data_IF_456268962883
#
_entry.id   IF_456268962883
#
_cell.length_a   1.000
_cell.length_b   1.000
_cell.length_c   1.000
_cell.angle_alpha   90.00
_cell.angle_beta   90.00
_cell.angle_gamma   90.00
#
_symmetry.space_group_name_H-M   'P 1'
#
loop_
_entity.id
_entity.type
_entity.pdbx_description
1 polymer ?
#
# COMPACT_ATOMS: atom_id res chain seq x y z
N UNK A 1 -11.10 -4.04 22.15
CA UNK A 1 -11.88 -3.97 23.78
C UNK A 1 -10.37 -4.83 24.70
N UNK A 2 -10.53 -4.16 25.95
CA UNK A 2 -9.60 -4.92 26.76
C UNK A 2 -9.88 -6.06 27.78
N UNK A 3 -11.16 -5.92 27.96
CA UNK A 3 -11.89 -6.86 29.25
C UNK A 3 -13.50 -7.21 28.78
N UNK A 4 -14.14 -8.34 29.17
CA UNK A 4 -15.47 -8.12 28.95
C UNK A 4 -15.91 -9.48 30.00
N UNK A 5 -16.96 -9.63 30.63
CA UNK A 5 -17.46 -9.51 31.83
C UNK A 5 -17.38 -11.62 32.01
N UNK A 6 -16.65 -11.85 33.41
CA UNK A 6 -16.93 -12.88 33.36
C UNK A 6 -18.06 -13.88 33.40
N UNK A 7 -18.43 -14.86 33.59
CA UNK A 7 -19.51 -15.15 34.31
C UNK A 7 -20.37 -14.80 35.09
N UNK A 8 -19.09 -14.49 36.61
CA UNK A 8 -19.38 -14.17 37.69
C UNK A 8 -20.26 -12.35 37.84
N UNK A 9 -19.90 -11.70 36.98
CA UNK A 9 -19.45 -10.40 36.64
C UNK A 9 -20.85 -10.65 36.06
N UNK A 10 -21.20 -11.12 35.26
CA UNK A 10 -23.24 -11.03 33.97
C UNK A 10 -24.04 -11.43 35.38
N UNK A 11 -23.45 -11.60 36.66
CA UNK A 11 -24.89 -11.50 37.68
C UNK A 11 -24.55 -10.34 38.40
N UNK A 12 -23.87 -9.17 37.76
CA UNK A 12 -24.40 -8.02 38.22
C UNK A 12 -25.41 -7.44 38.08
N UNK A 13 -26.24 -6.37 38.53
CA UNK A 13 -27.46 -6.56 38.12
C UNK A 13 -27.76 -4.67 37.50
N UNK A 14 -26.18 -4.35 37.48
CA UNK A 14 -26.29 -2.79 36.69
C UNK A 14 -25.68 -3.12 34.96
N UNK A 15 -25.17 -4.60 34.75
CA UNK A 15 -24.39 -5.25 34.01
C UNK A 15 -23.01 -4.59 33.39
N UNK A 16 -22.61 -4.58 32.15
CA UNK A 16 -21.66 -4.02 31.91
C UNK A 16 -21.77 -3.38 30.32
N UNK A 17 -21.00 -2.42 30.21
CA UNK A 17 -21.11 -1.67 28.50
C UNK A 17 -19.58 -1.37 28.18
N UNK A 18 -19.56 -1.23 27.04
CA UNK A 18 -18.62 -0.76 25.98
C UNK A 18 -18.02 0.61 25.81
N UNK A 19 -16.91 0.88 25.95
CA UNK A 19 -16.54 2.23 25.35
C UNK A 19 -15.55 2.02 24.32
N UNK A 20 -15.74 2.44 22.76
CA UNK A 20 -15.25 2.06 21.79
C UNK A 20 -14.48 3.22 20.91
N UNK A 21 -13.23 2.89 20.25
CA UNK A 21 -12.88 4.61 19.21
C UNK A 21 -13.07 4.11 18.13
N UNK A 22 -13.15 4.87 17.21
CA UNK A 22 -12.74 5.41 15.55
C UNK A 22 -11.90 6.54 15.76
N UNK A 23 -11.72 7.30 16.19
CA UNK A 23 -10.95 8.61 16.74
C UNK A 23 -9.88 8.20 17.94
N UNK A 24 -9.19 8.69 17.94
CA UNK A 24 -7.93 8.83 19.45
C UNK A 24 -7.00 9.85 19.47
N UNK A 25 -6.84 10.73 20.65
CA UNK A 25 -5.59 11.23 20.61
C UNK A 25 -5.12 10.93 22.09
N UNK A 26 -3.82 10.19 21.18
CA UNK A 26 -2.94 9.70 22.13
C UNK A 26 -1.72 8.62 21.54
N UNK A 27 -1.05 7.66 22.55
CA UNK A 27 0.09 7.00 21.95
C UNK A 27 -0.54 5.64 21.10
N UNK A 28 0.47 4.94 20.64
CA UNK A 28 1.68 5.22 20.25
C UNK A 28 1.93 6.45 19.45
N UNK A 29 0.41 6.83 18.72
CA UNK A 29 0.18 7.68 17.71
C UNK A 29 -0.87 8.23 17.42
N UNK A 30 -1.53 9.38 17.55
CA UNK A 30 -3.05 9.86 17.41
C UNK A 30 -3.51 9.55 16.03
N UNK A 31 -4.73 9.37 16.06
CA UNK A 31 -5.38 8.94 14.32
C UNK A 31 -6.71 9.87 14.91
N UNK A 32 -6.73 10.68 13.60
CA UNK A 32 -7.74 11.85 13.74
C UNK A 32 -8.38 12.51 12.55
N UNK A 33 -7.66 12.06 11.42
CA UNK A 33 -7.97 12.89 10.32
C UNK A 33 -8.93 12.16 9.27
N UNK A 34 -9.16 10.70 8.92
CA UNK A 34 -10.22 10.24 8.22
C UNK A 34 -10.37 8.76 8.50
N UNK A 35 -11.61 7.95 7.81
CA UNK A 35 -11.96 6.45 8.90
C UNK A 35 -10.77 5.55 8.51
N UNK A 36 -10.34 5.11 9.96
CA UNK A 36 -9.63 3.63 9.57
C UNK A 36 -9.97 2.73 9.89
N UNK A 37 -11.26 2.83 10.72
CA UNK A 37 -11.86 1.28 11.07
C UNK A 37 -12.86 0.40 10.42
N UNK A 38 -12.73 -0.35 9.85
CA UNK A 38 -13.24 -1.47 8.56
C UNK A 38 -14.16 -1.98 9.46
N UNK A 39 -15.59 -2.04 8.98
CA UNK A 39 -16.30 -3.16 9.83
C UNK A 39 -16.48 -4.13 10.08
N UNK A 40 -15.63 -5.28 9.43
CA UNK A 40 -15.21 -6.13 10.17
C UNK A 40 -14.86 -6.67 11.70
N UNK A 41 -13.60 -5.46 11.69
CA UNK A 41 -13.21 -5.12 13.00
C UNK A 41 -14.23 -4.67 14.16
N UNK A 42 -14.72 -4.30 13.65
CA UNK A 42 -16.04 -3.15 14.41
C UNK A 42 -16.64 -4.62 14.78
N UNK A 43 -17.52 -5.14 14.15
CA UNK A 43 -18.51 -6.42 14.46
C UNK A 43 -17.48 -7.60 14.97
N UNK A 44 -16.26 -8.26 14.91
CA UNK A 44 -15.77 -9.13 15.16
C UNK A 44 -15.80 -8.37 17.33
N UNK A 45 -15.49 -7.29 17.49
CA UNK A 45 -14.89 -7.11 18.97
C UNK A 45 -16.64 -6.55 19.63
N UNK A 46 -17.40 -6.20 18.72
CA UNK A 46 -18.67 -5.93 19.51
C UNK A 46 -19.74 -7.07 19.44
N UNK A 47 -19.58 -8.00 18.32
CA UNK A 47 -19.90 -9.52 18.73
C UNK A 47 -19.84 -10.29 20.34
N UNK A 48 -18.12 -9.82 19.85
CA UNK A 48 -17.73 -10.75 21.40
C UNK A 48 -18.55 -9.99 22.90
N UNK A 49 -18.33 -8.43 22.75
CA UNK A 49 -18.70 -7.89 23.91
C UNK A 49 -20.48 -8.44 24.23
N UNK A 50 -21.00 -8.69 23.20
CA UNK A 50 -22.64 -9.21 22.94
C UNK A 50 -22.60 -10.60 23.80
N UNK A 51 -22.19 -11.22 23.67
CA UNK A 51 -22.33 -12.62 23.70
C UNK A 51 -21.34 -12.61 24.82
N UNK A 52 -20.63 -11.64 25.56
CA UNK A 52 -20.09 -11.63 27.03
C UNK A 52 -20.81 -11.02 28.39
N UNK A 53 -22.09 -10.59 27.29
CA UNK A 53 -23.43 -9.39 28.27
C UNK A 53 -22.57 -8.20 28.48
N UNK A 54 -21.99 -8.02 27.96
CA UNK A 54 -21.77 -6.18 28.03
C UNK A 54 -22.48 -5.41 27.33
N UNK A 55 -23.77 -5.69 27.43
CA UNK A 55 -24.91 -5.07 26.25
C UNK A 55 -25.51 -4.11 27.11
N UNK A 56 -25.27 -3.33 28.16
CA UNK A 56 -26.03 -2.36 29.21
C UNK A 56 -25.79 -1.09 28.24
N UNK A 57 -24.69 -0.53 27.39
CA UNK A 57 -24.59 0.57 27.26
C UNK A 57 -23.38 0.84 26.07
N UNK A 58 -23.58 1.03 24.92
CA UNK A 58 -22.38 1.03 23.69
C UNK A 58 -22.34 2.62 23.39
N UNK A 59 -21.21 2.63 23.44
CA UNK A 59 -20.57 4.59 23.51
C UNK A 59 -19.35 4.29 22.86
N UNK A 60 -19.21 5.01 20.98
CA UNK A 60 -17.78 5.34 20.23
C UNK A 60 -17.39 6.91 20.54
N UNK A 61 -16.34 6.71 20.58
CA UNK A 61 -15.65 7.54 20.43
C UNK A 61 -15.53 7.97 18.65
N UNK A 62 -16.20 9.09 18.17
CA UNK A 62 -16.36 9.54 16.51
C UNK A 62 -15.63 11.03 16.10
N UNK A 63 -14.65 11.17 17.57
CA UNK A 63 -14.29 12.26 16.66
C UNK A 63 -14.74 13.55 16.57
N UNK A 64 -14.72 14.10 15.33
CA UNK A 64 -15.55 15.39 14.74
C UNK A 64 -16.84 14.80 14.11
N UNK A 65 -17.20 13.49 14.35
CA UNK A 65 -18.00 12.86 13.98
C UNK A 65 -18.08 12.95 12.49
N UNK A 66 -17.44 13.45 11.35
CA UNK A 66 -17.45 13.29 10.20
C UNK A 66 -15.44 13.65 9.95
N UNK A 67 -15.15 12.14 9.27
CA UNK A 67 -16.05 11.68 8.42
C UNK A 67 -16.10 9.67 8.72
N UNK A 68 -16.63 9.94 9.84
CA UNK A 68 -17.14 8.53 10.75
C UNK A 68 -18.63 7.94 10.35
N UNK A 69 -19.53 8.32 9.25
CA UNK A 69 -20.72 8.37 9.08
C UNK A 69 -20.92 7.03 8.85
N UNK A 70 -20.24 6.52 8.06
CA UNK A 70 -20.21 4.57 7.57
C UNK A 70 -20.45 3.65 9.21
N UNK A 71 -18.81 4.00 9.91
CA UNK A 71 -18.75 3.16 10.76
C UNK A 71 -19.50 3.21 12.14
N UNK A 72 -19.89 4.84 11.91
CA UNK A 72 -20.90 5.32 13.48
C UNK A 72 -22.46 4.65 12.98
N UNK A 73 -22.82 4.81 11.92
CA UNK A 73 -23.89 4.06 11.59
C UNK A 73 -24.02 2.75 12.17
N UNK A 74 -23.37 1.98 11.37
CA UNK A 74 -23.07 0.60 11.51
C UNK A 74 -22.97 -0.18 13.25
N UNK A 75 -22.36 0.46 13.98
CA UNK A 75 -22.09 0.52 15.12
C UNK A 75 -22.91 1.02 16.23
N UNK A 76 -24.13 1.90 16.02
CA UNK A 76 -25.71 2.54 16.13
C UNK A 76 -26.69 0.81 15.60
N UNK A 77 -26.51 0.88 14.68
CA UNK A 77 -27.74 -0.56 14.09
C UNK A 77 -27.08 -1.69 14.55
N UNK A 78 -25.56 -2.22 14.68
CA UNK A 78 -25.17 -3.47 15.39
C UNK A 78 -25.46 -3.11 16.85
N UNK A 79 -25.23 -2.08 17.39
CA UNK A 79 -26.03 -2.09 18.86
C UNK A 79 -27.40 -2.29 19.24
N UNK A 80 -28.31 -1.71 18.07
CA UNK A 80 -29.22 -2.07 17.99
C UNK A 80 -30.25 -3.74 18.18
N UNK A 81 -29.08 -4.47 17.50
CA UNK A 81 -29.54 -5.86 17.21
C UNK A 81 -28.24 -6.57 16.48
N UNK A 82 -27.93 -7.14 17.23
CA UNK A 82 -26.34 -7.96 16.94
C UNK A 82 -26.82 -8.80 16.34
N UNK A 83 -28.25 -9.57 16.36
CA UNK A 83 -28.49 -10.44 15.83
C UNK A 83 -28.82 -10.83 14.86
N UNK A 84 -29.14 -9.46 13.86
CA UNK A 84 -29.54 -9.12 12.65
C UNK A 84 -28.57 -9.02 11.78
N UNK A 85 -27.54 -9.05 12.28
CA UNK A 85 -26.11 -8.84 11.51
C UNK A 85 -25.16 -10.09 11.67
N UNK A 86 -25.29 -11.45 11.50
CA UNK A 86 -24.53 -11.84 11.19
C UNK A 86 -23.20 -12.01 10.53
N UNK A 87 -21.75 -12.09 10.71
CA UNK A 87 -20.07 -12.07 10.32
C UNK A 87 -20.64 -12.04 8.75
N UNK A 88 -21.61 -13.02 7.82
CA UNK A 88 -21.94 -13.47 6.64
C UNK A 88 -22.53 -12.25 5.92
N UNK A 89 -23.33 -11.35 6.78
CA UNK A 89 -24.08 -10.46 6.13
C UNK A 89 -23.37 -9.00 6.35
N UNK A 90 -22.25 -9.15 6.65
CA UNK A 90 -21.48 -7.84 6.88
C UNK A 90 -21.43 -7.13 5.15
N UNK A 91 -20.87 -7.54 4.31
CA UNK A 91 -21.05 -7.52 3.08
C UNK A 91 -22.27 -6.37 2.66
N UNK A 92 -23.62 -7.30 2.94
CA UNK A 92 -25.61 -6.70 2.83
C UNK A 92 -25.41 -5.19 3.54
N UNK A 93 -24.63 -5.30 4.39
CA UNK A 93 -24.93 -3.85 5.39
C UNK A 93 -24.10 -2.70 4.27
N UNK A 94 -23.05 -2.50 3.63
CA UNK A 94 -22.58 -1.85 2.88
C UNK A 94 -22.79 -1.67 1.22
N UNK A 95 -24.04 -2.56 1.42
CA UNK A 95 -24.67 -2.44 -0.04
C UNK A 95 -26.39 -2.18 0.23
N UNK A 96 -26.49 -1.86 1.72
CA UNK A 96 -27.99 -1.66 1.81
C UNK A 96 -28.10 -0.03 2.12
N UNK A 97 -26.72 -0.01 2.67
CA UNK A 97 -26.39 1.61 2.99
C UNK A 97 -26.04 2.16 1.92
N UNK A 98 -25.38 2.00 0.75
CA UNK A 98 -25.02 2.11 -0.52
C UNK A 98 -26.17 2.29 -1.12
N UNK A 99 -27.39 1.55 -1.39
CA UNK A 99 -28.31 1.58 -2.37
C UNK A 99 -28.93 2.49 -1.80
N UNK A 100 -29.38 2.75 -0.10
CA UNK A 100 -30.28 4.07 0.28
C UNK A 100 -28.96 5.66 -0.21
N UNK A 101 -28.05 5.84 -0.28
CA UNK A 101 -27.45 6.95 -0.69
C UNK A 101 -27.44 7.06 -1.84
N UNK A 102 -27.15 6.18 -3.14
CA UNK A 102 -26.97 6.02 -4.17
C UNK A 102 -27.80 5.15 -5.36
N UNK A 103 -28.63 4.92 -4.71
CA UNK A 103 -29.82 4.23 -5.33
C UNK A 103 -28.78 2.84 -5.83
N UNK A 104 -29.86 1.84 -6.18
CA UNK A 104 -29.14 0.20 -6.15
C UNK A 104 -28.34 -0.12 -7.66
N UNK A 105 -28.01 0.84 -8.45
CA UNK A 105 -27.15 0.74 -9.97
C UNK A 105 -25.93 0.49 -9.66
N UNK A 106 -25.60 1.66 -8.34
CA UNK A 106 -24.22 1.50 -8.41
C UNK A 106 -23.48 1.57 -6.82
N UNK A 107 -24.55 0.68 -6.20
CA UNK A 107 -24.45 0.22 -4.91
C UNK A 107 -23.61 -0.52 -4.43
N UNK A 108 -23.46 -1.76 -5.60
CA UNK A 108 -22.53 -2.57 -5.24
C UNK A 108 -20.56 -2.14 -5.28
N UNK A 109 -21.05 -0.91 -6.24
CA UNK A 109 -19.53 -0.39 -6.48
C UNK A 109 -18.91 0.09 -5.33
N UNK A 110 -20.26 1.23 -4.81
CA UNK A 110 -20.09 1.93 -3.64
C UNK A 110 -19.56 1.66 -2.70
N UNK A 111 -20.33 0.49 -2.18
CA UNK A 111 -19.88 -0.83 -0.98
C UNK A 111 -18.74 -1.24 -1.05
N UNK A 112 -17.99 -1.76 -2.38
CA UNK A 112 -16.65 -1.79 -2.23
C UNK A 112 -15.73 -0.78 -2.08
N UNK A 113 -15.98 -0.07 -2.61
CA UNK A 113 -14.73 1.29 -2.69
C UNK A 113 -14.73 1.56 -0.68
N UNK A 114 -15.97 1.89 0.25
CA UNK A 114 -16.12 1.73 1.13
C UNK A 114 -15.47 0.80 1.92
N UNK A 115 -15.28 -0.42 1.60
CA UNK A 115 -15.24 -1.64 2.02
C UNK A 115 -13.43 -1.36 2.36
N UNK A 116 -13.13 -1.34 1.05
CA UNK A 116 -11.52 -1.53 0.08
C UNK A 116 -11.18 -0.17 1.18
N UNK A 117 -11.30 0.82 1.18
CA UNK A 117 -10.74 2.07 1.61
C UNK A 117 -9.88 1.79 3.35
N UNK A 118 -11.53 1.82 3.88
CA UNK A 118 -11.42 1.23 5.45
C UNK A 118 -10.55 0.06 5.76
N UNK A 119 -10.09 -0.99 4.80
CA UNK A 119 -9.39 -1.94 5.20
C UNK A 119 -8.13 -1.73 5.08
N UNK A 120 -7.92 -1.05 3.74
CA UNK A 120 -6.25 -0.20 3.62
C UNK A 120 -5.89 0.75 4.46
N UNK A 121 -6.53 1.26 5.43
CA UNK A 121 -6.58 2.33 6.76
C UNK A 121 -6.38 1.40 7.60
N UNK A 122 -7.37 0.58 7.80
CA UNK A 122 -6.83 -0.51 8.91
C UNK A 122 -5.42 -1.11 8.95
N UNK A 123 -4.93 -1.35 7.63
CA UNK A 123 -3.24 -1.73 7.46
C UNK A 123 -2.42 -1.11 8.26
N UNK A 124 -2.07 0.58 8.10
CA UNK A 124 -1.73 1.44 8.75
C UNK A 124 -2.75 1.82 8.82
N UNK A 125 -2.77 3.06 9.52
CA UNK A 125 -3.43 4.48 10.07
C UNK A 125 -2.55 5.49 9.08
N UNK A 126 -3.18 6.99 8.64
CA UNK A 126 -2.57 7.46 8.08
C UNK A 126 -1.30 8.23 8.51
N UNK A 127 -1.49 8.66 9.92
CA UNK A 127 -0.31 9.37 10.95
C UNK A 127 0.63 8.81 11.04
N UNK A 128 0.50 7.44 10.73
CA UNK A 128 1.19 6.17 11.38
C UNK A 128 2.06 5.88 9.80
N UNK A 129 1.81 6.07 8.66
CA UNK A 129 2.63 5.96 7.88
C UNK A 129 3.91 6.49 7.62
N UNK A 130 4.78 6.49 7.09
CA UNK A 130 6.51 6.52 6.73
C UNK A 130 6.89 6.04 5.77
N UNK A 131 7.74 6.56 4.64
CA UNK A 131 8.24 6.26 3.66
C UNK A 131 8.43 4.93 3.66
N UNK A 132 9.36 4.47 4.99
CA UNK A 132 9.84 2.64 5.25
C UNK A 132 8.49 1.66 5.91
N UNK A 133 7.20 2.37 5.62
CA UNK A 133 6.24 1.48 5.85
C UNK A 133 6.13 0.38 5.10
N UNK A 134 6.16 0.39 3.68
CA UNK A 134 5.82 -0.74 2.98
C UNK A 134 7.53 -0.72 2.53
N UNK A 135 7.83 -2.47 1.91
CA UNK A 135 8.67 -2.29 1.28
C UNK A 135 9.04 -2.39 0.16
N UNK A 136 9.99 -1.40 -0.49
CA UNK A 136 10.97 -1.08 -1.77
C UNK A 136 11.43 -1.78 -2.11
N UNK A 137 11.86 -3.48 -1.22
CA UNK A 137 12.97 -4.19 -1.41
C UNK A 137 12.42 -5.74 -1.85
N UNK A 138 11.21 -5.57 -1.22
CA UNK A 138 10.61 -6.92 -0.91
C UNK A 138 9.32 -7.42 -0.99
N UNK A 139 9.18 -8.35 -3.03
CA UNK A 139 7.80 -8.46 -2.90
C UNK A 139 6.95 -7.70 -3.69
N UNK A 140 7.78 -6.43 -3.82
CA UNK A 140 7.01 -5.04 -4.68
C UNK A 140 6.01 -4.38 -4.43
N UNK A 141 6.34 -4.57 -2.69
CA UNK A 141 5.09 -4.83 -1.86
C UNK A 141 4.52 -2.83 -1.80
N UNK A 142 5.75 -1.86 -1.91
CA UNK A 142 5.29 -0.50 -1.98
C UNK A 142 4.69 -0.06 -3.14
N UNK A 143 5.30 -0.65 -4.28
CA UNK A 143 4.43 -0.42 -5.82
C UNK A 143 3.23 -0.96 -5.76
N UNK A 144 2.87 -2.53 -5.27
CA UNK A 144 1.71 -3.38 -5.22
C UNK A 144 0.50 -2.62 -4.45
N UNK A 145 0.91 -1.82 -2.84
CA UNK A 145 0.09 -1.13 -2.41
C UNK A 145 -0.17 0.38 -3.18
N UNK A 146 0.60 1.26 -3.67
CA UNK A 146 0.51 2.32 -4.47
C UNK A 146 -0.63 1.92 -5.78
N UNK A 147 -0.23 0.74 -6.49
CA UNK A 147 -1.08 0.71 -7.38
C UNK A 147 -2.47 -0.09 -6.98
N UNK A 148 -2.81 -0.39 -6.24
CA UNK A 148 -4.33 -0.90 -5.23
C UNK A 148 -4.73 0.49 -4.99
N UNK A 149 -4.14 1.50 -4.35
CA UNK A 149 -4.73 2.83 -3.90
C UNK A 149 -4.97 3.46 -5.23
N UNK A 150 -3.99 3.51 -6.36
CA UNK A 150 -4.46 4.10 -7.35
C UNK A 150 -5.44 3.87 -8.19
N UNK A 151 -5.70 2.28 -8.66
CA UNK A 151 -7.33 1.44 -8.95
C UNK A 151 -7.98 1.90 -8.39
N UNK A 152 -8.23 2.02 -6.81
CA UNK A 152 -9.43 2.27 -6.02
C UNK A 152 -9.63 4.18 -6.33
N UNK A 153 -8.58 4.48 -6.42
CA UNK A 153 -9.17 5.92 -6.19
C UNK A 153 -9.71 6.42 -8.33
N UNK A 154 -8.89 5.42 -9.13
CA UNK A 154 -9.92 5.50 -10.28
C UNK A 154 -11.16 4.94 -11.03
N UNK A 155 -11.51 3.59 -9.90
CA UNK A 155 -12.87 3.69 -10.09
C UNK A 155 -13.69 4.26 -9.16
N UNK A 156 -13.22 4.96 -8.30
CA UNK A 156 -13.79 6.12 -7.48
C UNK A 156 -14.23 7.19 -8.51
N UNK A 157 -12.94 7.88 -9.10
CA UNK A 157 -13.66 8.87 -9.99
C UNK A 157 -14.38 8.62 -11.22
N UNK A 158 -14.06 7.33 -12.08
CA UNK A 158 -15.07 6.72 -12.94
C UNK A 158 -16.74 7.10 -12.45
N UNK A 159 -16.50 6.30 -11.24
CA UNK A 159 -17.96 6.35 -11.00
C UNK A 159 -18.86 7.86 -10.50
N UNK A 160 -17.69 8.40 -9.94
CA UNK A 160 -18.22 10.09 -9.57
C UNK A 160 -18.50 10.84 -10.93
N UNK A 161 -18.37 10.21 -12.06
CA UNK A 161 -18.55 11.02 -13.13
C UNK A 161 -19.75 10.56 -14.08
N UNK A 162 -20.14 9.20 -13.56
CA UNK A 162 -21.42 8.62 -13.95
C UNK A 162 -22.72 8.78 -12.69
N UNK A 163 -22.69 9.26 -11.75
CA UNK A 163 -23.39 9.68 -11.18
C UNK A 163 -24.03 11.55 -11.38
N UNK A 164 -25.57 11.60 -10.86
CA UNK A 164 -26.23 12.70 -11.24
C UNK A 164 -25.79 13.74 -10.12
N UNK A 165 -25.68 14.68 -10.76
CA UNK A 165 -25.19 16.08 -10.63
C UNK A 165 -25.31 15.92 -8.58
N UNK A 166 -26.74 16.02 -8.07
CA UNK A 166 -27.29 16.09 -7.21
C UNK A 166 -26.50 14.81 -6.02
N UNK A 167 -25.91 13.76 -6.35
CA UNK A 167 -25.52 12.71 -5.88
C UNK A 167 -23.86 13.42 -5.24
N UNK A 168 -23.21 14.14 -6.41
CA UNK A 168 -21.57 14.19 -6.12
C UNK A 168 -21.52 14.65 -5.23
N UNK A 169 -21.63 15.62 -4.25
CA UNK A 169 -21.39 16.09 -2.90
C UNK A 169 -21.27 14.96 -2.42
N UNK A 170 -22.37 14.34 -1.76
CA UNK A 170 -22.68 13.23 -0.82
C UNK A 170 -21.80 12.12 -1.13
N UNK A 171 -21.79 11.77 -2.76
CA UNK A 171 -20.57 10.83 -3.12
C UNK A 171 -18.88 11.20 -2.88
N UNK A 172 -18.96 12.47 -3.11
CA UNK A 172 -17.44 12.84 -2.94
C UNK A 172 -16.83 13.07 -1.21
N UNK A 173 -17.81 13.58 -0.49
CA UNK A 173 -17.52 13.65 1.07
C UNK A 173 -17.71 12.09 1.84
N UNK A 174 -18.14 11.20 1.06
CA UNK A 174 -18.67 9.67 1.81
C UNK A 174 -17.35 8.80 1.19
N UNK A 175 -17.37 8.64 -0.17
CA UNK A 175 -16.48 7.87 -0.76
C UNK A 175 -14.97 8.03 -1.22
N UNK A 176 -15.64 9.35 -2.40
CA UNK A 176 -14.53 9.79 -2.99
C UNK A 176 -13.23 10.10 -2.25
N UNK A 177 -13.71 11.04 -1.29
CA UNK A 177 -12.23 11.76 -0.76
C UNK A 177 -11.79 11.06 0.51
N UNK A 178 -11.94 10.01 1.13
CA UNK A 178 -11.17 9.55 1.59
C UNK A 178 -11.09 8.28 1.00
N UNK A 179 -11.25 7.90 -0.48
CA UNK A 179 -10.03 7.11 -1.56
C UNK A 179 -9.08 8.12 -1.87
N UNK A 180 -9.32 9.07 -2.44
CA UNK A 180 -8.20 9.46 -2.86
C UNK A 180 -7.07 10.08 -2.13
N UNK A 181 -7.89 10.97 -1.41
CA UNK A 181 -6.60 11.29 0.32
C UNK A 181 -5.65 10.28 0.29
N UNK A 182 -6.34 8.73 0.81
CA UNK A 182 -5.56 7.63 1.42
C UNK A 182 -4.72 7.46 0.09
N UNK A 183 -4.83 7.60 -1.11
CA UNK A 183 -4.16 6.44 -2.35
C UNK A 183 -3.01 8.11 -1.90
N UNK A 184 -3.55 9.27 -2.38
CA UNK A 184 -2.58 10.01 -2.05
C UNK A 184 -1.25 10.27 -1.52
N UNK A 185 -1.72 10.13 -0.34
CA UNK A 185 -0.63 9.69 1.11
C UNK A 185 0.25 8.62 1.00
N UNK A 186 -0.56 7.25 0.30
CA UNK A 186 0.76 6.33 0.52
C UNK A 186 1.28 6.52 -0.78
N UNK A 187 0.75 7.16 -2.15
CA UNK A 187 2.01 7.27 -3.36
C UNK A 187 3.35 8.60 -2.57
N UNK A 188 2.46 9.47 -1.80
CA UNK A 188 3.73 10.23 -1.51
C UNK A 188 4.67 9.62 -0.64
N UNK A 189 4.23 8.59 0.50
CA UNK A 189 5.37 8.51 0.87
C UNK A 189 6.30 7.38 0.36
N UNK A 190 5.27 6.82 -0.47
CA UNK A 190 6.31 5.82 -1.59
C UNK A 190 7.51 6.33 -2.46
N UNK A 191 6.98 7.33 -2.95
CA UNK A 191 7.74 8.16 -3.64
C UNK A 191 9.12 8.82 -3.30
N UNK A 192 8.71 9.43 -1.25
CA UNK A 192 9.43 9.48 -0.71
C UNK A 192 10.67 8.57 -0.26
N UNK A 193 9.75 7.34 -0.13
CA UNK A 193 11.17 6.13 0.17
C UNK A 193 11.99 5.47 -1.56
N UNK A 194 11.02 5.99 -2.65
CA UNK A 194 12.07 5.42 -3.79
C UNK A 194 13.32 6.86 -3.83
N UNK A 195 12.79 7.91 -3.81
CA UNK A 195 13.65 9.29 -4.13
C UNK A 195 15.21 8.92 -2.74
N UNK A 196 14.57 8.59 -1.55
CA UNK A 196 15.71 8.41 -0.82
C UNK A 196 16.73 7.37 -1.27
N UNK A 197 16.27 6.12 -1.64
CA UNK A 197 16.78 5.03 -1.88
C UNK A 197 17.50 5.46 -3.24
N UNK A 198 17.30 6.19 -4.37
CA UNK A 198 17.49 6.43 -6.16
C UNK A 198 18.27 7.47 -5.63
N UNK A 199 18.47 8.62 -4.71
CA UNK A 199 19.35 9.52 -4.15
C UNK A 199 21.07 8.82 -3.83
N UNK A 200 20.77 7.35 -2.94
CA UNK A 200 21.57 6.99 -2.02
C UNK A 200 23.00 5.79 -3.10
N UNK A 201 21.59 5.68 -4.56
CA UNK A 201 22.63 4.79 -5.44
C UNK A 201 22.92 5.84 -6.80
N UNK A 202 22.47 6.98 -6.65
CA UNK A 202 22.83 7.86 -7.53
C UNK A 202 22.20 7.74 -8.62
N UNK A 203 21.15 7.60 -8.86
CA UNK A 203 20.47 7.48 -10.23
C UNK A 203 19.78 8.94 -10.39
N UNK A 204 19.57 9.35 -12.11
CA UNK A 204 19.57 10.59 -12.92
C UNK A 204 18.00 10.54 -12.56
N UNK A 205 16.68 9.78 -11.76
CA UNK A 205 15.56 9.94 -11.53
C UNK A 205 14.97 10.19 -10.66
N UNK A 206 16.43 10.42 -9.19
CA UNK A 206 16.11 11.06 -7.92
C UNK A 206 15.52 12.41 -7.86
N UNK A 207 15.68 13.59 -9.15
CA UNK A 207 15.18 14.95 -8.99
C UNK A 207 13.28 14.93 -9.15
N UNK A 208 13.40 14.09 -10.22
CA UNK A 208 11.60 13.64 -10.97
C UNK A 208 11.18 13.37 -9.72
N UNK A 209 11.30 11.91 -8.59
CA UNK A 209 10.92 12.08 -7.84
C UNK A 209 10.89 12.48 -6.30
N UNK A 210 12.11 13.60 -6.46
CA UNK A 210 11.64 14.71 -5.52
C UNK A 210 10.56 15.50 -5.97
N UNK A 211 10.28 15.92 -6.99
CA UNK A 211 9.20 17.29 -7.95
C UNK A 211 7.96 16.31 -7.59
N UNK A 212 8.19 14.79 -7.98
CA UNK A 212 6.85 14.25 -7.92
C UNK A 212 6.29 14.29 -6.01
N UNK A 213 7.09 13.91 -5.25
CA UNK A 213 6.89 14.51 -3.87
C UNK A 213 6.23 15.52 -3.40
N UNK A 214 6.69 16.43 -3.94
CA UNK A 214 6.03 17.67 -3.71
C UNK A 214 4.83 18.06 -4.61
N UNK A 215 4.82 17.81 -5.09
CA UNK A 215 3.26 17.58 -6.42
C UNK A 215 2.12 16.87 -5.24
N UNK A 216 2.49 15.81 -5.14
CA UNK A 216 1.67 14.66 -4.28
C UNK A 216 1.38 15.33 -2.52
N UNK A 217 2.25 16.20 -2.12
CA UNK A 217 1.86 16.85 -1.15
C UNK A 217 1.26 18.20 -1.23
N UNK A 218 1.25 19.06 -2.36
CA UNK A 218 0.65 20.02 -2.53
C UNK A 218 -1.11 19.31 -3.45
N UNK A 219 -1.29 18.30 -3.58
CA UNK A 219 -2.24 17.47 -4.06
C UNK A 219 -3.41 17.69 -3.15
N UNK A 220 -2.14 16.96 -1.40
CA UNK A 220 -3.25 16.52 -0.17
C UNK A 220 -3.73 17.64 -0.06
N UNK A 221 -3.45 19.16 0.01
CA UNK A 221 -3.81 20.12 0.39
C UNK A 221 -4.76 21.34 -0.88
N UNK A 222 -4.61 20.66 -1.55
CA UNK A 222 -6.19 20.68 -2.69
C UNK A 222 -7.21 19.85 -2.58
N UNK A 223 -6.93 18.85 -2.48
CA UNK A 223 -8.16 17.63 -1.96
C UNK A 223 -8.73 18.07 -0.67
N UNK A 224 -8.11 18.32 0.16
CA UNK A 224 -9.02 19.35 1.64
C UNK A 224 -9.19 20.36 1.21
N UNK A 225 -9.06 21.36 0.06
CA UNK A 225 -9.44 22.49 0.14
C UNK A 225 -10.72 22.18 -0.70
N UNK A 226 -11.02 21.26 -1.64
CA UNK A 226 -12.26 20.61 -2.24
C UNK A 226 -13.05 20.51 -1.64
N UNK A 227 -12.64 19.66 -0.68
CA UNK A 227 -13.40 19.09 0.66
C UNK A 227 -14.51 20.57 1.00
N UNK A 228 -13.92 21.32 1.39
CA UNK A 228 -14.17 22.62 2.40
C UNK A 228 -14.51 23.71 1.70
N UNK A 229 -14.59 23.77 0.41
CA UNK A 229 -14.73 24.85 -0.20
C UNK A 229 -15.49 24.83 -1.52
N UNK A 230 -15.85 23.87 -2.17
CA UNK A 230 -16.38 23.19 -3.18
C UNK A 230 -17.42 22.02 -2.80
N UNK A 231 -17.54 21.63 -2.08
CA UNK A 231 -18.32 20.32 -1.42
C UNK A 231 -19.91 20.89 -0.96
N UNK A 232 -20.96 20.84 -1.69
CA UNK A 232 -22.08 21.45 -1.27
C UNK A 232 -21.79 23.30 -0.82
N UNK A 233 -21.24 23.99 -1.68
CA UNK A 233 -20.54 25.09 -1.58
C UNK A 233 -20.40 25.97 -0.09
N UNK A 234 -19.00 24.68 0.00
CA UNK A 234 -18.38 24.63 1.36
C UNK A 234 -18.69 24.62 2.47
N UNK A 235 -20.26 23.48 2.48
CA UNK A 235 -20.83 23.46 3.33
C UNK A 235 -20.10 23.11 4.66
N UNK A 236 -18.96 22.02 4.28
CA UNK A 236 -18.35 21.34 5.44
C UNK A 236 -16.89 22.22 5.45
N UNK A 237 -16.72 23.75 5.80
CA UNK A 237 -15.60 24.23 6.21
C UNK A 237 -14.98 23.72 7.16
N UNK A 238 -13.60 23.35 7.26
CA UNK A 238 -12.67 23.15 8.15
C UNK A 238 -12.70 21.72 8.32
N UNK A 239 -13.75 20.82 8.35
CA UNK A 239 -13.92 18.66 8.72
C UNK A 239 -12.55 18.80 7.85
N UNK A 240 -11.46 19.25 7.16
CA UNK A 240 -10.74 18.62 6.44
C UNK A 240 -9.49 19.37 6.89
N UNK A 241 -9.18 20.54 8.28
CA UNK A 241 -8.38 20.55 8.23
C UNK A 241 -7.25 20.10 9.45
N UNK A 242 -7.60 18.70 10.06
CA UNK A 242 -6.53 17.94 11.16
C UNK A 242 -5.21 18.17 10.14
N UNK A 243 -4.67 18.27 11.25
CA UNK A 243 -2.99 17.73 10.66
C UNK A 243 -2.51 16.08 10.66
N UNK A 244 -1.98 15.62 8.98
CA UNK A 244 -2.02 13.93 8.66
C UNK A 244 -1.16 13.74 8.56
N UNK A 245 0.40 15.17 8.33
CA UNK A 245 1.30 15.08 7.65
C UNK A 245 2.71 15.51 8.81
N UNK A 246 3.50 14.44 8.82
CA UNK A 246 5.18 15.06 9.40
C UNK A 246 5.05 14.76 10.83
N UNK A 247 4.09 14.01 11.38
CA UNK A 247 4.27 13.01 12.71
C UNK A 247 5.51 12.88 13.14
N UNK A 248 5.97 12.96 14.41
CA UNK A 248 7.37 12.61 14.78
C UNK A 248 7.50 11.99 16.40
N UNK A 249 6.32 12.02 16.70
CA UNK A 249 5.80 11.92 17.93
C UNK A 249 4.51 11.03 18.46
N UNK A 250 3.85 10.85 19.75
CA UNK A 250 2.24 10.87 19.68
C UNK A 250 1.29 11.64 19.19
N UNK A 251 1.78 13.08 19.42
CA UNK A 251 1.02 14.29 18.64
C UNK A 251 1.34 14.42 17.60
N UNK A 252 0.14 15.61 16.88
CA UNK A 252 0.38 15.84 15.84
C UNK A 252 1.37 17.41 15.81
N UNK A 253 2.07 17.76 14.13
CA UNK A 253 2.35 19.21 14.39
C UNK A 253 1.28 19.94 13.84
N UNK A 254 2.18 21.37 14.34
CA UNK A 254 1.37 22.08 14.11
C UNK A 254 0.86 22.66 12.55
N UNK A 255 1.08 22.08 11.17
CA UNK A 255 0.73 22.19 10.28
C UNK A 255 1.31 20.92 9.80
N UNK A 256 0.99 20.63 8.62
CA UNK A 256 1.16 19.47 8.04
C UNK A 256 2.26 19.68 7.06
N UNK A 257 3.51 19.07 7.43
CA UNK A 257 5.12 19.25 6.69
C UNK A 257 5.41 18.06 5.56
N UNK A 258 5.66 18.40 4.87
CA UNK A 258 6.49 18.16 3.69
C UNK A 258 7.75 16.81 4.25
N UNK A 259 7.65 15.79 3.80
CA UNK A 259 8.07 14.55 4.29
C UNK A 259 10.19 15.32 3.35
N UNK A 260 10.90 14.99 3.81
CA UNK A 260 11.92 15.52 3.49
C UNK A 260 12.60 14.49 2.32
N UNK A 261 12.79 15.30 1.08
CA UNK A 261 13.25 14.70 -0.31
C UNK A 261 15.09 14.98 0.00
N UNK A 262 15.67 14.02 -1.27
CA UNK A 262 17.17 14.10 -1.63
C UNK A 262 17.20 14.58 -2.89
N UNK A 263 18.03 15.16 -2.67
CA UNK A 263 18.28 15.80 -4.01
C UNK A 263 19.99 15.40 -4.67
N UNK A 264 20.40 15.02 -5.61
CA UNK A 264 21.78 15.15 -6.28
C UNK A 264 21.73 16.27 -7.10
N UNK A 265 23.09 16.54 -7.36
CA UNK A 265 23.58 17.47 -7.88
C UNK A 265 23.50 16.99 -9.39
N UNK A 266 22.51 17.66 -10.02
CA UNK A 266 22.62 17.58 -12.12
C UNK A 266 24.02 16.45 -12.44
N UNK A 267 23.95 15.48 -12.81
CA UNK A 267 24.90 14.61 -12.64
C UNK A 267 26.16 15.34 -13.82
N UNK A 268 27.55 15.89 -12.86
CA UNK A 268 28.24 16.83 -13.40
C UNK A 268 29.01 15.85 -14.74
N UNK A 269 29.03 14.79 -14.87
CA UNK A 269 29.14 14.17 -15.92
C UNK A 269 27.87 14.52 -17.28
N UNK A 270 28.20 15.21 -18.41
CA UNK A 270 27.52 14.97 -19.55
C UNK A 270 27.19 13.55 -20.28
N UNK A 271 27.85 12.73 -19.79
CA UNK A 271 28.69 11.28 -20.44
C UNK A 271 27.00 10.17 -19.39
N UNK A 272 27.10 9.39 -20.07
CA UNK A 272 26.01 8.75 -19.85
C UNK A 272 26.82 7.18 -18.35
N UNK A 273 26.61 7.21 -17.28
CA UNK A 273 27.39 6.57 -16.29
C UNK A 273 26.07 4.97 -15.89
N UNK A 274 26.43 3.96 -15.87
CA UNK A 274 25.73 2.57 -15.56
C UNK A 274 25.70 2.63 -14.24
N UNK A 275 24.92 2.39 -13.78
CA UNK A 275 24.48 1.81 -12.43
C UNK A 275 23.15 0.07 -12.49
N UNK A 276 23.68 -0.27 -11.53
CA UNK A 276 22.70 -1.74 -11.65
C UNK A 276 22.62 -2.27 -10.08
N UNK A 277 21.22 -2.13 -9.66
CA UNK A 277 20.10 -2.96 -8.81
C UNK A 277 19.71 -4.17 -8.83
N UNK A 278 19.48 -4.75 -7.91
CA UNK A 278 18.90 -6.02 -7.87
C UNK A 278 17.97 -5.95 -6.96
N UNK A 279 16.72 -6.71 -7.12
CA UNK A 279 15.50 -7.03 -6.29
C UNK A 279 16.50 -7.46 -4.53
N UNK A 280 15.38 -6.67 -3.49
CA UNK A 280 15.84 -6.89 -2.40
C UNK A 280 16.89 -6.63 -1.64
N UNK A 281 17.86 -5.52 -2.49
CA UNK A 281 19.12 -5.24 -1.89
C UNK A 281 19.58 -3.53 -2.19
N UNK A 282 19.60 -2.37 -1.11
CA UNK A 282 19.08 -1.12 -1.48
C UNK A 282 20.67 -0.98 -2.12
N UNK A 283 21.74 -1.47 -1.84
CA UNK A 283 22.84 -1.07 -2.50
C UNK A 283 23.13 -0.78 -4.22
N UNK A 284 23.61 -0.95 -4.61
CA UNK A 284 23.67 -0.63 -6.24
C UNK A 284 25.39 -0.82 -6.88
N UNK A 285 25.66 -1.33 -7.97
CA UNK A 285 26.84 -1.31 -8.16
C UNK A 285 26.96 0.27 -8.98
N UNK A 286 28.00 0.86 -9.20
CA UNK A 286 29.17 0.16 -8.84
C UNK A 286 29.80 0.51 -7.26
N UNK A 287 29.00 0.90 -6.65
CA UNK A 287 29.04 1.00 -5.35
C UNK A 287 29.61 -0.37 -4.55
N UNK A 288 28.54 -1.17 -4.34
CA UNK A 288 28.73 -3.15 -4.45
C UNK A 288 29.11 -3.76 -5.49
N UNK A 289 29.99 -4.20 -5.03
CA UNK A 289 31.17 -5.02 -5.99
C UNK A 289 30.21 -6.08 -6.26
N UNK A 290 29.21 -7.19 -5.08
CA UNK A 290 28.83 -8.11 -5.21
C UNK A 290 27.08 -8.26 -5.12
N UNK A 291 26.70 -8.24 -6.63
CA UNK A 291 24.86 -8.42 -6.97
C UNK A 291 24.65 -9.47 -6.91
N UNK A 292 23.44 -9.86 -5.81
CA UNK A 292 22.50 -11.32 -5.93
C UNK A 292 21.62 -10.94 -6.09
N UNK A 293 20.69 -11.43 -6.75
CA UNK A 293 19.12 -11.89 -7.19
C UNK A 293 18.33 -12.47 -5.53
N UNK A 294 17.46 -12.12 -5.17
CA UNK A 294 16.54 -13.60 -4.89
C UNK A 294 17.11 -14.78 -5.38
N UNK A 295 16.96 -16.08 -4.64
CA UNK A 295 17.15 -16.89 -5.31
C UNK A 295 15.40 -17.74 -5.84
N UNK A 296 16.42 -17.98 -6.83
CA UNK A 296 14.62 -18.83 -8.03
C UNK A 296 14.07 -20.65 -7.54
N UNK A 297 13.43 -19.95 -7.72
CA UNK A 297 12.96 -22.25 -7.55
C UNK A 297 11.82 -22.14 -8.24
N UNK A 298 11.49 -23.58 -8.94
CA UNK A 298 10.72 -23.78 -10.06
C UNK A 298 9.55 -23.02 -9.59
N UNK A 299 8.52 -22.70 -8.48
CA UNK A 299 7.39 -22.72 -7.92
C UNK A 299 7.10 -20.95 -7.85
N UNK A 300 8.13 -20.23 -8.14
CA UNK A 300 7.95 -18.63 -7.83
C UNK A 300 7.34 -17.72 -8.92
N UNK A 301 6.37 -17.55 -8.01
CA UNK A 301 4.92 -17.17 -8.88
C UNK A 301 5.30 -15.58 -9.68
N UNK A 302 6.30 -15.08 -9.38
CA UNK A 302 7.14 -13.82 -9.54
C UNK A 302 8.59 -14.00 -9.81
N UNK A 303 9.20 -13.09 -11.04
CA UNK A 303 10.66 -13.86 -11.55
C UNK A 303 11.03 -12.52 -10.94
N UNK A 304 12.52 -12.56 -9.86
CA UNK A 304 13.27 -11.24 -9.75
C UNK A 304 13.40 -9.75 -10.45
N UNK A 305 13.89 -9.46 -10.30
CA UNK A 305 14.19 -8.24 -11.14
C UNK A 305 15.92 -7.78 -11.30
N UNK A 306 16.46 -7.48 -11.97
CA UNK A 306 17.94 -5.91 -12.17
C UNK A 306 17.09 -5.10 -12.78
N UNK A 307 17.49 -3.99 -12.18
CA UNK A 307 17.41 -2.37 -13.11
C UNK A 307 18.77 -2.37 -12.93
N UNK A 308 18.35 -1.84 -14.81
CA UNK A 308 19.93 -1.15 -15.03
C UNK A 308 19.29 0.59 -15.31
N UNK A 309 20.17 1.48 -14.52
CA UNK A 309 20.11 2.55 -14.45
C UNK A 309 20.95 3.34 -15.05
N UNK A 310 20.55 4.89 -15.31
CA UNK A 310 21.40 5.76 -15.45
C UNK A 310 21.98 6.89 -14.20
N UNK A 311 23.30 7.09 -13.95
CA UNK A 311 23.90 7.63 -13.33
C UNK A 311 24.26 9.66 -13.76
N UNK A 312 24.17 9.40 -14.93
CA UNK A 312 24.48 10.43 -16.26
C UNK A 312 23.44 11.28 -16.58
N UNK A 313 23.40 12.30 -17.73
CA UNK A 313 22.90 12.75 -17.96
C UNK A 313 22.52 12.86 -19.80
N UNK A 314 23.41 11.48 -19.86
CA UNK A 314 22.64 11.56 -21.38
C UNK A 314 22.52 10.34 -21.44
N UNK A 315 22.20 9.79 -22.63
CA UNK A 315 21.51 8.27 -22.71
C UNK A 315 22.29 7.28 -23.16
N UNK A 316 22.33 6.37 -22.06
CA UNK A 316 22.76 4.84 -21.54
C UNK A 316 22.58 4.17 -22.47
N UNK A 317 23.14 3.09 -23.40
CA UNK A 317 23.26 2.55 -24.40
C UNK A 317 23.58 1.09 -23.50
N UNK A 318 22.57 0.36 -23.32
CA UNK A 318 23.31 -0.99 -22.17
C UNK A 318 22.98 -2.28 -23.28
N UNK A 319 23.98 -3.39 -23.09
CA UNK A 319 23.42 -4.62 -22.75
C UNK A 319 23.41 -6.07 -22.03
N UNK A 320 22.60 -6.73 -22.00
CA UNK A 320 22.59 -8.20 -20.87
C UNK A 320 22.85 -9.42 -21.17
N UNK A 321 23.79 -10.02 -20.88
CA UNK A 321 23.74 -11.46 -21.21
C UNK A 321 23.82 -12.07 -20.10
N UNK A 322 23.12 -13.93 -20.65
CA UNK A 322 23.70 -14.41 -19.00
C UNK A 322 24.33 -15.56 -19.29
N UNK A 323 25.32 -16.26 -18.65
CA UNK A 323 26.20 -17.00 -18.93
C UNK A 323 25.52 -18.66 -19.20
N UNK A 324 24.40 -18.57 -19.04
CA UNK A 324 23.52 -20.05 -19.04
C UNK A 324 22.61 -19.64 -20.45
N UNK A 325 22.07 -20.00 -21.08
CA UNK A 325 21.58 -20.49 -22.35
C UNK A 325 19.84 -21.33 -21.84
N UNK A 326 19.87 -21.71 -20.06
CA UNK A 326 18.60 -21.83 -20.00
C UNK A 326 18.12 -20.41 -18.99
N UNK A 327 18.82 -19.58 -18.61
CA UNK A 327 18.60 -17.94 -17.86
C UNK A 327 17.74 -17.60 -18.99
N UNK A 328 16.36 -16.87 -19.03
CA UNK A 328 15.65 -16.40 -19.73
C UNK A 328 15.50 -14.64 -19.63
N UNK A 329 15.67 -13.58 -20.16
CA UNK A 329 15.90 -12.23 -19.82
C UNK A 329 14.83 -12.02 -20.61
N UNK A 330 13.94 -10.67 -20.03
CA UNK A 330 13.13 -9.87 -20.32
C UNK A 330 13.50 -9.16 -21.47
N UNK A 331 15.10 -8.38 -21.56
CA UNK A 331 15.25 -7.28 -22.58
C UNK A 331 16.76 -7.99 -22.45
N UNK A 332 17.51 -7.63 -23.43
CA UNK A 332 18.57 -8.09 -23.43
C UNK A 332 19.53 -7.06 -24.05
N UNK A 333 19.20 -5.80 -24.46
CA UNK A 333 19.71 -4.58 -24.89
C UNK A 333 18.81 -3.56 -24.89
N UNK A 334 19.44 -2.17 -24.47
CA UNK A 334 18.88 -0.96 -25.19
C UNK A 334 19.37 0.47 -24.13
N UNK A 335 18.29 1.42 -24.44
CA UNK A 335 18.77 2.77 -23.84
C UNK A 335 17.59 3.62 -22.88
N UNK A 336 18.48 3.84 -21.87
CA UNK A 336 17.52 4.66 -20.70
C UNK A 336 18.11 5.63 -21.12
N UNK A 337 17.06 6.68 -20.44
CA UNK A 337 17.65 7.83 -20.15
C UNK A 337 17.59 8.03 -18.56
N UNK A 338 16.71 7.23 -18.06
CA UNK A 338 16.60 6.66 -16.17
C UNK A 338 16.69 5.30 -15.92
N UNK A 339 15.54 4.54 -15.82
CA UNK A 339 15.96 3.23 -15.93
C UNK A 339 15.44 2.32 -16.79
N UNK A 340 15.99 0.80 -16.88
CA UNK A 340 15.02 -0.42 -17.18
C UNK A 340 15.06 -1.25 -16.14
N UNK A 341 13.86 -1.80 -15.70
CA UNK A 341 13.40 -3.13 -15.32
C UNK A 341 13.30 -4.56 -15.99
N UNK A 342 14.32 -5.62 -16.06
CA UNK A 342 14.54 -7.04 -16.53
C UNK A 342 13.85 -7.82 -15.91
N UNK A 343 13.14 -8.62 -15.88
CA UNK A 343 13.21 -9.45 -15.56
C UNK A 343 13.61 -10.70 -16.15
N UNK A 344 14.25 -11.56 -14.48
CA UNK A 344 14.74 -12.84 -14.62
C UNK A 344 14.32 -13.86 -14.84
N UNK A 345 13.96 -15.00 -15.56
CA UNK A 345 13.66 -15.95 -15.39
C UNK A 345 14.68 -17.67 -15.80
N UNK A 346 13.76 -18.63 -16.09
CA UNK A 346 14.79 -19.82 -15.45
C UNK A 346 13.62 -20.26 -16.52
N UNK A 347 14.17 -21.69 -17.16
CA UNK A 347 13.85 -22.47 -18.42
C UNK A 347 14.33 -23.81 -17.13
N UNK A 348 12.88 -24.20 -16.26
CA UNK A 348 13.56 -25.44 -15.32
C UNK A 348 13.91 -26.68 -15.80
N UNK A 349 13.45 -27.19 -17.08
CA UNK A 349 13.67 -28.24 -17.82
C UNK A 349 15.00 -28.43 -18.28
N UNK A 350 15.88 -27.06 -18.82
CA UNK A 350 17.15 -27.24 -19.02
C UNK A 350 18.29 -26.92 -18.32
N UNK A 351 17.60 -27.08 -16.87
CA UNK A 351 19.02 -26.68 -15.56
C UNK A 351 19.65 -28.13 -15.38
N UNK A 352 20.69 -28.56 -15.66
CA UNK A 352 21.32 -29.33 -15.23
C UNK A 352 21.12 -29.55 -13.77
N UNK A 353 21.09 -30.80 -13.66
CA UNK A 353 21.05 -31.26 -12.13
C UNK A 353 22.22 -30.98 -11.34
N UNK A 354 22.35 -30.34 -10.04
CA UNK A 354 23.12 -30.15 -9.07
C UNK A 354 23.50 -28.49 -9.55
N UNK A 355 22.93 -27.94 -10.65
CA UNK A 355 23.09 -26.27 -10.81
C UNK A 355 22.71 -25.62 -9.32
N UNK A 356 23.67 -24.68 -8.58
CA UNK A 356 22.99 -23.79 -7.77
C UNK A 356 22.82 -22.62 -7.68
N UNK A 357 23.50 -22.00 -9.30
CA UNK A 357 23.80 -20.45 -9.90
C UNK A 357 23.58 -20.13 -11.27
N UNK A 358 23.50 -19.18 -11.74
CA UNK A 358 24.13 -18.78 -12.90
C UNK A 358 24.32 -17.33 -12.05
N UNK A 359 24.51 -16.40 -13.50
CA UNK A 359 25.48 -15.15 -14.05
C UNK A 359 24.98 -14.14 -14.69
N UNK A 360 24.26 -13.22 -14.89
CA UNK A 360 23.90 -12.10 -15.50
C UNK A 360 24.96 -11.31 -15.95
N UNK A 361 25.30 -10.73 -16.86
CA UNK A 361 26.23 -9.68 -16.67
C UNK A 361 25.73 -8.51 -17.50
N UNK A 362 25.74 -6.94 -16.74
CA UNK A 362 25.10 -5.73 -17.81
C UNK A 362 26.26 -5.21 -18.08
N UNK A 363 26.10 -4.72 -18.98
CA UNK A 363 27.27 -4.16 -19.85
C UNK A 363 26.82 -2.77 -20.51
N UNK A 364 27.85 -1.63 -20.54
CA UNK A 364 27.30 -0.40 -20.81
C UNK A 364 28.41 -0.09 -22.06
N UNK A 365 28.16 0.81 -22.84
CA UNK A 365 29.29 0.98 -24.50
C UNK A 365 30.69 1.69 -24.13
N UNK A 366 30.90 2.14 -22.99
CA UNK A 366 32.02 2.14 -22.33
C UNK A 366 32.99 1.27 -21.86
N UNK A 367 32.78 -0.18 -22.06
CA UNK A 367 33.03 -1.38 -21.39
C UNK A 367 33.14 -1.56 -19.99
N UNK A 368 32.09 -0.64 -19.26
CA UNK A 368 32.08 -0.84 -17.78
C UNK A 368 30.94 -1.83 -17.98
N UNK A 369 31.09 -2.92 -16.74
CA UNK A 369 30.23 -4.22 -16.52
C UNK A 369 29.75 -4.76 -15.28
N UNK A 370 28.54 -4.63 -14.88
CA UNK A 370 28.28 -5.31 -13.58
C UNK A 370 28.01 -7.06 -13.22
N UNK A 371 28.10 -7.77 -12.85
CA UNK A 371 27.72 -9.00 -13.02
C UNK A 371 27.10 -9.57 -11.65
N UNK A 372 25.84 -9.74 -11.97
CA UNK A 372 24.85 -10.35 -10.87
C UNK A 372 24.62 -11.50 -10.51
N UNK A 373 24.77 -12.18 -9.98
CA UNK A 373 24.59 -13.50 -9.80
C UNK A 373 22.98 -13.93 -9.30
N UNK A 374 22.49 -14.88 -9.99
CA UNK A 374 21.20 -15.50 -9.75
C UNK A 374 21.06 -16.67 -9.02
N UNK A 375 20.78 -16.93 -7.75
CA UNK A 375 21.06 -18.40 -6.87
C UNK A 375 19.90 -18.85 -7.64
N UNK A 376 19.98 -20.19 -7.65
CA UNK A 376 18.77 -21.63 -7.81
C UNK A 376 18.35 -21.87 -6.37
N UNK A 377 17.51 -22.77 -6.15
CA UNK A 377 16.77 -23.32 -5.49
C UNK A 377 16.04 -24.49 -5.62
N UNK A 378 15.85 -25.57 -5.15
CA UNK A 378 15.36 -26.73 -5.21
C UNK A 378 14.78 -26.81 -7.01
N UNK A 379 16.06 -26.48 -7.57
CA UNK A 379 15.99 -27.51 -9.31
C UNK A 379 15.28 -28.38 -9.72
N UNK A 380 15.47 -29.71 -8.72
CA UNK A 380 15.13 -31.21 -9.45
C UNK A 380 13.71 -31.43 -8.57
N UNK A 381 13.11 -30.26 -7.23
CA UNK A 381 11.96 -30.40 -6.94
C UNK A 381 10.79 -30.79 -7.48
N UNK A 382 10.46 -29.88 -9.16
CA UNK A 382 9.60 -29.86 -9.78
C UNK A 382 8.62 -31.08 -10.14
N UNK A 383 9.80 -32.13 -10.55
CA UNK A 383 9.23 -33.35 -10.56
C UNK A 383 9.39 -34.15 -9.47
N UNK A 384 9.59 -33.90 -7.85
CA UNK A 384 8.88 -34.13 -6.97
C UNK A 384 7.73 -33.60 -6.18
N UNK A 385 7.44 -32.71 -6.81
CA UNK A 385 6.01 -32.34 -6.07
C UNK A 385 5.24 -32.61 -6.88
N UNK A 386 4.97 -33.23 -7.59
CA UNK A 386 3.69 -33.89 -8.50
C UNK A 386 2.40 -33.10 -8.13
N UNK A 387 1.33 -33.92 -8.25
CA UNK A 387 0.17 -33.59 -8.15
C UNK A 387 -0.20 -33.16 -6.59
N UNK A 388 1.12 -33.36 -5.73
CA UNK A 388 0.76 -32.62 -4.25
C UNK A 388 -0.11 -31.69 -4.36
N UNK A 389 -1.13 -31.98 -3.25
CA UNK A 389 -2.13 -30.75 -2.96
C UNK A 389 -1.42 -30.05 -1.92
N UNK A 390 -1.99 -28.38 -1.73
CA UNK A 390 -1.45 -27.86 -0.80
C UNK A 390 -0.78 -26.58 -1.14
N UNK A 391 -0.01 -25.91 -0.42
CA UNK A 391 1.14 -24.53 -0.71
C UNK A 391 2.41 -24.79 -0.76
N UNK A 392 3.48 -24.82 -1.87
CA UNK A 392 4.89 -25.13 -1.97
C UNK A 392 5.23 -23.94 -1.13
N UNK A 393 6.54 -24.32 -0.59
CA UNK A 393 7.45 -23.64 -0.15
C UNK A 393 8.06 -22.83 -1.58
N UNK A 394 7.93 -21.26 -1.54
CA UNK A 394 9.01 -20.33 -2.70
C UNK A 394 9.53 -19.10 -2.12
N UNK A 395 10.76 -18.92 -2.69
CA UNK A 395 11.11 -17.86 -1.80
C UNK A 395 11.78 -17.91 -0.52
N UNK A 396 11.75 -19.02 0.35
CA UNK A 396 11.91 -19.54 1.29
C UNK A 396 10.70 -19.16 2.55
N UNK A 397 9.18 -18.73 1.94
CA UNK A 397 8.75 -18.68 2.78
C UNK A 397 7.37 -19.12 2.29
N UNK A 398 6.49 -19.48 3.22
CA UNK A 398 4.80 -20.45 2.67
C UNK A 398 3.87 -19.46 3.29
N UNK A 399 3.11 -18.84 2.40
CA UNK A 399 1.73 -17.66 2.89
C UNK A 399 0.62 -18.52 2.75
N UNK A 400 -0.20 -18.22 3.89
CA UNK A 400 -1.22 -19.04 3.85
C UNK A 400 -2.55 -17.89 4.27
N UNK A 401 -3.36 -17.65 2.83
CA UNK A 401 -4.40 -17.10 4.17
C UNK A 401 -5.47 -17.84 4.90
N UNK A 402 -5.87 -17.33 6.08
CA UNK A 402 -6.19 -18.18 7.31
C UNK A 402 -7.94 -18.80 7.25
#
# INVERSE_FOLDING_TARGET
IRRLPTPEERKRPGGAGIYYHFDYVGGPRSYKWINVTPLPKVWEQMHQAWRYGADRLWIVNVGDLKPMEVPTEFFLNYAWNPAAWPAARLPDYLTLWATREFGAEHAGEVAALVESYARFNGRRRPEQLAPETFSALHYRESERVVADWNALAERARKLAAQLPAEQRDAFFQLVQYPVEASANLNELYATVQLNRLHADQGRADTGALAARARALFARDAELARRYQQDVAGGKWHHMMSQTHIGYTSWKDPATNIMPAVREIAAASAAQPALGVAVEGTAAAWPAAGNLRLPALDPFAATFPDIEVFNRGSAPLPYTVGADQPWVKLSQTDGTVEQSARIEVGVDWARVPAGTTQAQVTVAAADGQSATVVLPLRHAGARAAVGDAAGFVESGGVVAIEA
#
